data_IF_754815575650
#
_entry.id   IF_754815575650
#
_cell.length_a   1.000
_cell.length_b   1.000
_cell.length_c   1.000
_cell.angle_alpha   90.00
_cell.angle_beta   90.00
_cell.angle_gamma   90.00
#
_symmetry.space_group_name_H-M   'P 1'
#
loop_
_entity.id
_entity.type
_entity.pdbx_description
1 polymer ?
#
# COMPACT_ATOMS: atom_id res chain seq x y z
N UNK A 1 37.13 7.99 -20.19
CA UNK A 1 36.13 8.03 -19.76
C UNK A 1 35.36 6.74 -19.42
N UNK A 2 35.94 6.76 -18.16
CA UNK A 2 35.15 5.76 -17.10
C UNK A 2 33.57 5.09 -17.40
N UNK A 3 33.17 4.25 -18.02
CA UNK A 3 31.87 3.88 -18.43
C UNK A 3 31.14 3.62 -16.89
N UNK A 4 30.50 4.65 -16.21
CA UNK A 4 30.00 4.12 -14.98
C UNK A 4 28.90 2.80 -15.20
N UNK A 5 29.37 1.76 -15.64
CA UNK A 5 28.47 0.64 -15.94
C UNK A 5 27.37 0.57 -14.45
N UNK A 6 26.01 1.26 -14.67
CA UNK A 6 25.21 1.02 -13.88
C UNK A 6 24.79 -0.35 -13.33
N UNK A 7 25.40 -0.50 -12.13
CA UNK A 7 25.60 -1.57 -11.04
C UNK A 7 23.68 -2.50 -11.39
N UNK A 8 23.99 -3.85 -11.98
CA UNK A 8 22.53 -4.56 -11.96
C UNK A 8 22.62 -4.73 -10.75
N UNK A 9 20.74 -4.83 -10.02
CA UNK A 9 20.44 -4.94 -9.12
C UNK A 9 19.19 -5.72 -9.37
N UNK A 10 19.66 -7.00 -9.97
CA UNK A 10 17.96 -7.85 -10.43
C UNK A 10 17.63 -9.01 -9.08
N UNK A 11 17.02 -9.06 -7.91
CA UNK A 11 16.42 -10.27 -7.60
C UNK A 11 16.71 -11.47 -7.90
N UNK A 12 17.67 -12.38 -7.02
CA UNK A 12 18.27 -13.40 -7.13
C UNK A 12 17.36 -14.85 -7.91
N UNK A 13 16.17 -14.50 -7.64
CA UNK A 13 14.63 -15.37 -8.16
C UNK A 13 14.63 -14.91 -9.64
N UNK A 14 15.09 -13.80 -10.19
CA UNK A 14 14.70 -13.14 -11.54
C UNK A 14 16.34 -13.61 -12.18
N UNK A 15 17.31 -14.10 -11.61
CA UNK A 15 18.52 -14.02 -12.32
C UNK A 15 18.72 -15.28 -13.12
N UNK A 16 18.05 -16.40 -12.84
CA UNK A 16 18.12 -17.74 -14.18
C UNK A 16 17.45 -17.38 -15.57
N UNK A 17 16.81 -16.18 -15.60
CA UNK A 17 15.39 -15.54 -16.27
C UNK A 17 16.41 -14.88 -17.05
N UNK A 18 16.85 -13.70 -16.39
CA UNK A 18 17.87 -12.89 -16.77
C UNK A 18 19.30 -13.57 -17.75
N UNK A 19 19.93 -14.25 -16.70
CA UNK A 19 21.13 -14.97 -17.60
C UNK A 19 20.82 -15.95 -18.89
N UNK A 20 19.64 -16.29 -18.83
CA UNK A 20 18.99 -16.96 -20.24
C UNK A 20 18.76 -15.69 -21.69
N UNK A 21 18.09 -14.81 -20.88
CA UNK A 21 17.87 -13.48 -22.53
C UNK A 21 19.51 -13.09 -22.46
N UNK A 22 20.14 -12.86 -21.62
CA UNK A 22 21.38 -11.87 -21.99
C UNK A 22 22.32 -13.09 -22.63
N UNK A 23 22.74 -14.38 -22.86
CA UNK A 23 22.95 -15.85 -24.08
C UNK A 23 22.56 -15.21 -25.54
N UNK A 24 21.81 -14.02 -25.55
CA UNK A 24 21.44 -14.07 -26.61
C UNK A 24 21.42 -12.40 -27.60
N UNK A 25 21.85 -11.96 -28.57
CA UNK A 25 22.53 -10.84 -29.09
C UNK A 25 20.97 -9.61 -29.20
N UNK A 26 20.06 -10.66 -29.23
CA UNK A 26 18.20 -9.64 -29.50
C UNK A 26 18.26 -9.26 -27.52
N UNK A 27 18.56 -10.11 -26.71
CA UNK A 27 17.98 -10.45 -25.51
C UNK A 27 19.43 -9.39 -24.43
N UNK A 28 20.93 -8.92 -25.19
CA UNK A 28 21.60 -8.01 -24.72
C UNK A 28 20.92 -6.76 -25.05
N UNK A 29 20.60 -6.36 -26.04
CA UNK A 29 20.27 -5.13 -26.34
C UNK A 29 18.82 -4.87 -25.96
N UNK A 30 18.05 -5.94 -25.66
CA UNK A 30 16.58 -5.16 -25.42
C UNK A 30 16.71 -4.52 -24.39
N UNK A 31 15.62 -3.80 -24.38
CA UNK A 31 15.23 -2.89 -23.07
C UNK A 31 14.41 -3.95 -22.13
N UNK A 32 15.06 -3.80 -20.88
CA UNK A 32 14.51 -4.70 -19.39
C UNK A 32 13.59 -3.92 -18.58
N UNK A 33 12.73 -4.58 -17.79
CA UNK A 33 12.03 -3.94 -16.64
C UNK A 33 11.61 -5.19 -15.51
N UNK A 34 11.34 -4.76 -14.26
CA UNK A 34 10.88 -5.88 -13.48
C UNK A 34 9.68 -5.36 -12.89
N UNK A 35 8.87 -6.19 -13.52
CA UNK A 35 7.27 -6.24 -12.95
C UNK A 35 7.26 -6.85 -11.61
N UNK A 36 6.73 -5.73 -10.58
CA UNK A 36 6.35 -5.95 -9.05
C UNK A 36 4.79 -5.99 -8.89
N UNK A 37 4.43 -7.51 -8.38
CA UNK A 37 3.05 -7.53 -7.78
C UNK A 37 2.97 -7.39 -6.50
N UNK A 38 2.71 -6.28 -6.22
CA UNK A 38 3.09 -6.05 -4.78
C UNK A 38 1.86 -6.53 -3.59
N UNK A 39 2.57 -7.26 -2.79
CA UNK A 39 1.74 -8.06 -1.80
C UNK A 39 1.63 -7.51 -0.91
N UNK A 40 1.86 -6.02 -0.49
CA UNK A 40 0.98 -5.20 0.48
C UNK A 40 0.07 -4.44 -0.11
N UNK A 41 -0.03 -3.60 -1.03
CA UNK A 41 -1.03 -2.77 -1.93
C UNK A 41 -1.68 -3.62 -2.63
N UNK A 42 -0.92 -4.22 -3.21
CA UNK A 42 -2.04 -5.40 -4.44
C UNK A 42 -2.21 -4.71 -6.09
N UNK A 43 -1.12 -3.14 -6.02
CA UNK A 43 -0.74 -2.94 -7.03
C UNK A 43 0.55 -3.62 -8.07
N UNK A 44 0.28 -3.38 -9.22
CA UNK A 44 1.62 -4.17 -10.41
C UNK A 44 2.35 -2.50 -10.77
N UNK A 45 3.57 -2.89 -10.42
CA UNK A 45 4.30 -1.59 -10.81
C UNK A 45 5.93 -2.09 -11.58
N UNK A 46 5.97 -1.48 -12.35
CA UNK A 46 7.34 -1.74 -13.37
C UNK A 46 9.07 -0.63 -12.89
N UNK A 47 9.70 -1.82 -12.72
CA UNK A 47 10.71 -0.79 -12.52
C UNK A 47 11.97 -1.44 -13.09
N UNK A 48 13.03 0.01 -13.18
CA UNK A 48 14.42 -0.60 -14.16
C UNK A 48 15.00 -1.69 -13.36
N UNK A 49 15.30 -2.65 -13.62
CA UNK A 49 16.74 -3.38 -13.50
C UNK A 49 17.74 -3.04 -12.69
N UNK A 50 18.12 -2.43 -12.98
CA UNK A 50 19.29 -1.22 -11.97
C UNK A 50 18.64 -1.09 -10.35
N UNK A 51 17.09 -0.65 -10.12
CA UNK A 51 17.14 0.35 -8.96
C UNK A 51 17.04 -1.03 -7.64
N UNK A 52 17.10 -2.30 -8.46
CA UNK A 52 16.66 -3.14 -7.04
C UNK A 52 15.33 -3.36 -6.43
N UNK A 53 14.74 -4.74 -5.73
CA UNK A 53 13.62 -4.71 -5.62
C UNK A 53 13.79 -5.57 -4.12
N UNK A 54 12.77 -4.31 -3.10
CA UNK A 54 12.88 -4.80 -1.52
C UNK A 54 11.49 -5.38 -1.76
N UNK A 55 11.45 -5.97 0.17
CA UNK A 55 10.59 -7.01 0.61
C UNK A 55 10.26 -6.38 2.31
N UNK A 56 9.32 -6.41 2.33
CA UNK A 56 9.12 -6.35 4.06
C UNK A 56 8.74 -7.66 4.74
N UNK A 57 10.03 -8.11 5.50
CA UNK A 57 9.37 -9.26 5.93
C UNK A 57 9.13 -10.65 5.34
N UNK A 58 10.12 -10.48 4.06
CA UNK A 58 9.53 -11.65 3.07
C UNK A 58 8.28 -11.35 2.43
N UNK A 59 7.44 -10.59 2.15
CA UNK A 59 6.27 -10.23 0.90
C UNK A 59 7.08 -9.14 0.12
N UNK A 60 7.03 -9.33 -0.88
CA UNK A 60 7.18 -8.31 -2.38
C UNK A 60 6.43 -7.31 -2.23
N UNK A 61 7.43 -6.52 -1.50
CA UNK A 61 6.74 -4.84 -1.45
C UNK A 61 7.41 -3.94 -2.75
N UNK A 62 6.01 -3.00 -3.41
CA UNK A 62 6.42 -1.70 -4.32
C UNK A 62 7.51 -0.82 -3.53
N UNK A 63 8.05 0.13 -4.37
CA UNK A 63 8.60 0.80 -3.94
C UNK A 63 8.49 1.66 -2.86
N UNK A 64 7.08 2.61 -2.89
CA UNK A 64 6.06 3.49 -2.51
C UNK A 64 5.79 2.43 -1.15
N UNK A 65 5.20 1.25 -0.86
CA UNK A 65 4.92 0.39 0.32
C UNK A 65 6.12 0.26 1.17
N UNK A 66 7.31 0.21 0.45
CA UNK A 66 8.94 -0.29 1.07
C UNK A 66 9.19 1.50 1.71
N UNK A 67 9.67 2.08 0.80
CA UNK A 67 9.79 3.59 1.66
C UNK A 67 8.69 3.71 2.44
N UNK A 68 7.57 3.93 2.56
CA UNK A 68 6.84 4.15 3.61
C UNK A 68 6.97 3.15 4.88
N UNK A 69 6.68 1.74 4.89
CA UNK A 69 7.33 1.49 6.13
C UNK A 69 9.18 1.46 6.50
N UNK A 70 9.49 1.87 5.65
CA UNK A 70 10.95 2.18 6.33
C UNK A 70 11.24 3.40 6.95
N UNK A 71 10.35 4.94 6.51
CA UNK A 71 10.05 5.76 7.17
C UNK A 71 9.58 5.69 8.61
N UNK A 72 8.10 5.31 8.66
CA UNK A 72 7.63 4.53 9.48
C UNK A 72 8.21 3.86 10.81
N UNK A 73 8.99 2.71 10.26
CA UNK A 73 10.16 2.14 11.27
C UNK A 73 10.80 2.88 11.85
N UNK A 74 12.02 3.99 10.79
CA UNK A 74 12.97 4.76 11.56
C UNK A 74 12.45 5.56 12.55
N UNK A 75 11.09 6.44 11.91
CA UNK A 75 10.90 7.46 12.68
C UNK A 75 9.28 7.19 12.98
N UNK A 76 9.05 6.14 14.01
CA UNK A 76 7.17 6.06 13.97
C UNK A 76 6.96 7.55 14.76
N UNK A 77 6.03 8.32 14.07
CA UNK A 77 5.09 9.38 14.65
C UNK A 77 3.61 8.79 15.24
N UNK A 78 3.28 9.54 16.29
CA UNK A 78 1.23 9.44 16.48
C UNK A 78 0.84 9.83 14.90
N UNK A 79 0.47 8.99 13.98
CA UNK A 79 -0.87 8.87 13.30
C UNK A 79 -2.24 9.28 13.67
N UNK A 80 -2.72 10.20 12.79
CA UNK A 80 -4.23 10.16 13.00
C UNK A 80 -5.40 9.39 11.77
N UNK A 81 -6.52 9.12 12.20
CA UNK A 81 -7.51 8.67 11.23
C UNK A 81 -8.47 9.52 11.33
N UNK A 82 -9.17 10.47 10.33
CA UNK A 82 -9.86 11.40 10.27
C UNK A 82 -11.46 10.38 10.18
N UNK A 83 -11.18 9.34 9.88
CA UNK A 83 -12.31 8.31 9.62
C UNK A 83 -12.36 7.31 10.77
N UNK A 84 -11.54 7.71 11.93
CA UNK A 84 -11.96 6.46 13.31
C UNK A 84 -11.36 4.96 12.89
N UNK A 85 -10.61 4.91 11.79
CA UNK A 85 -10.05 3.96 11.17
C UNK A 85 -10.78 2.49 10.15
N UNK A 86 -11.63 3.64 10.09
CA UNK A 86 -12.49 2.73 8.78
C UNK A 86 -11.80 2.59 7.45
N UNK A 87 -10.94 3.06 7.44
CA UNK A 87 -10.40 3.60 5.99
C UNK A 87 -9.63 1.94 5.36
N UNK A 88 -9.08 1.23 6.90
CA UNK A 88 -8.34 0.13 7.15
C UNK A 88 -9.30 -1.33 6.72
N UNK A 89 -10.83 -0.81 6.94
CA UNK A 89 -11.90 -1.83 6.28
C UNK A 89 -11.56 -2.34 4.80
N UNK A 90 -11.34 -1.64 4.01
CA UNK A 90 -11.04 -1.17 2.70
C UNK A 90 -10.23 -2.28 2.23
N UNK A 91 -10.32 -3.16 1.03
CA UNK A 91 -9.37 -4.16 1.06
C UNK A 91 -8.81 -3.52 -0.01
N UNK A 92 -8.69 -2.21 -0.50
CA UNK A 92 -7.63 -1.83 -1.25
C UNK A 92 -6.38 -0.86 -0.15
N UNK A 93 -5.33 -0.62 -0.06
CA UNK A 93 -4.48 -0.04 0.84
C UNK A 93 -5.09 1.35 0.62
N UNK A 94 -5.51 2.36 1.88
CA UNK A 94 -5.46 3.97 1.95
C UNK A 94 -4.00 4.43 1.25
N UNK A 95 -4.39 5.13 -0.04
CA UNK A 95 -3.27 6.02 -0.16
C UNK A 95 -2.98 7.15 0.37
N UNK A 96 -3.98 7.98 1.25
CA UNK A 96 -4.41 9.17 2.20
C UNK A 96 -4.07 8.79 3.55
N UNK A 97 -4.41 7.93 3.94
CA UNK A 97 -4.40 7.66 5.54
C UNK A 97 -2.93 6.86 5.78
N UNK A 98 -2.32 7.71 6.49
CA UNK A 98 -0.96 6.98 7.33
C UNK A 98 -1.39 6.20 8.03
N UNK A 99 -2.20 6.45 8.84
CA UNK A 99 -2.49 5.32 9.63
C UNK A 99 -2.84 4.25 9.31
N UNK A 100 -3.60 4.38 8.52
CA UNK A 100 -4.52 2.74 8.09
C UNK A 100 -3.57 2.00 6.87
N UNK A 101 -2.87 2.99 6.32
CA UNK A 101 -1.49 2.35 5.73
C UNK A 101 -0.99 1.29 5.98
N UNK A 102 -0.23 1.82 7.53
CA UNK A 102 0.76 1.49 7.99
C UNK A 102 0.10 0.19 8.89
N UNK A 103 -1.39 0.32 9.14
CA UNK A 103 -2.36 -1.44 9.66
C UNK A 103 -2.42 -1.77 8.55
N UNK A 104 -2.04 -1.72 7.41
CA UNK A 104 -2.38 -2.64 6.52
C UNK A 104 -1.33 -3.36 6.10
N UNK A 105 -0.01 -2.77 6.13
CA UNK A 105 1.27 -3.20 6.18
C UNK A 105 1.57 -4.39 7.27
N UNK A 106 1.73 -3.85 8.49
CA UNK A 106 1.31 -4.94 9.58
C UNK A 106 0.14 -6.17 9.94
N UNK A 107 -1.02 -6.15 8.82
CA UNK A 107 -1.61 -7.14 8.70
C UNK A 107 -1.55 -8.01 7.98
N UNK A 108 -0.56 -7.14 6.86
CA UNK A 108 0.15 -8.40 5.34
C UNK A 108 1.44 -8.91 5.43
N UNK A 109 2.49 -8.40 6.80
CA UNK A 109 3.44 -8.49 6.67
C UNK A 109 4.34 -9.32 7.46
N UNK A 110 4.53 -10.72 7.87
CA UNK A 110 5.06 -11.26 8.89
C UNK A 110 6.07 -10.56 9.53
N UNK A 111 6.39 -9.22 10.83
CA UNK A 111 6.70 -8.69 10.80
C UNK A 111 7.30 -9.39 12.38
N UNK A 112 9.02 -9.38 12.75
CA UNK A 112 8.61 -9.77 14.03
C UNK A 112 7.55 -9.25 14.95
N UNK A 113 7.31 -9.28 16.00
CA UNK A 113 5.87 -9.54 17.23
C UNK A 113 6.50 -8.15 18.28
N UNK A 114 7.92 -8.48 18.88
CA UNK A 114 8.36 -6.78 19.06
C UNK A 114 7.94 -5.94 18.26
N UNK A 115 8.27 -5.79 16.95
CA UNK A 115 8.27 -4.94 16.05
C UNK A 115 6.87 -4.48 15.81
N UNK A 116 5.71 -5.10 15.55
CA UNK A 116 4.59 -5.57 15.48
C UNK A 116 3.87 -4.24 16.47
N UNK A 117 4.25 -4.80 18.08
CA UNK A 117 3.60 -4.23 18.86
C UNK A 117 4.13 -2.82 19.32
N UNK A 118 5.39 -2.31 19.04
CA UNK A 118 6.19 -1.22 19.04
C UNK A 118 5.58 -0.36 17.99
N UNK A 119 5.55 -0.65 16.64
CA UNK A 119 5.01 -0.01 15.66
C UNK A 119 3.34 0.29 15.72
N UNK A 120 2.82 -0.34 16.42
CA UNK A 120 0.77 -0.48 16.47
C UNK A 120 0.70 0.42 17.84
N UNK A 121 1.80 0.51 19.06
CA UNK A 121 1.45 1.81 19.82
C UNK A 121 1.90 2.93 19.49
N UNK A 122 2.00 3.46 18.00
CA UNK A 122 1.63 4.57 17.49
C UNK A 122 0.72 5.06 16.20
N UNK A 123 -0.80 3.99 16.21
CA UNK A 123 -1.53 3.97 15.86
C UNK A 123 -2.74 4.36 16.86
N UNK A 124 -4.07 5.14 16.05
CA UNK A 124 -4.60 5.67 16.88
C UNK A 124 -5.50 4.19 17.89
N UNK A 125 -6.15 4.66 18.77
CA UNK A 125 -6.50 3.58 19.31
C UNK A 125 -8.28 2.94 18.98
N UNK A 126 -8.59 3.44 18.40
CA UNK A 126 -10.00 2.90 17.54
C UNK A 126 -9.64 2.18 16.21
N UNK A 127 -8.31 2.61 15.87
CA UNK A 127 -7.82 1.09 14.64
C UNK A 127 -7.00 0.02 15.52
N UNK A 128 -6.44 0.48 16.46
CA UNK A 128 -5.87 -0.61 17.41
C UNK A 128 -7.03 -2.02 17.82
N UNK A 129 -8.25 -1.29 17.83
CA UNK A 129 -9.32 -2.27 18.59
C UNK A 129 -9.63 -3.05 17.08
N UNK A 130 -9.23 -2.57 15.65
CA UNK A 130 -9.83 -3.75 14.58
C UNK A 130 -8.93 -4.39 14.03
N UNK A 131 -7.59 -4.37 14.64
CA UNK A 131 -6.34 -4.74 14.21
C UNK A 131 -5.99 -6.23 15.04
N UNK A 132 -5.43 -7.67 14.50
CA UNK A 132 -5.19 -8.66 15.32
C UNK A 132 -4.03 -8.33 16.88
N UNK A 133 -4.10 -8.96 17.14
CA UNK A 133 -3.43 -8.77 18.45
C UNK A 133 -2.12 -9.30 17.96
N UNK A 134 -1.84 -10.20 17.03
CA UNK A 134 -0.50 -10.56 16.99
C UNK A 134 -0.16 -10.35 14.71
N UNK A 135 0.47 -9.95 14.73
CA UNK A 135 1.51 -10.00 13.47
C UNK A 135 0.99 -11.53 12.89
N UNK A 136 0.74 -11.79 11.25
CA UNK A 136 0.36 -13.20 10.47
C UNK A 136 1.77 -13.49 10.70
N UNK A 137 1.81 -15.01 10.77
CA UNK A 137 2.88 -15.64 10.66
C UNK A 137 3.72 -16.26 9.15
N UNK A 138 4.76 -16.34 9.12
CA UNK A 138 5.22 -16.61 6.97
C UNK A 138 4.34 -17.89 7.03
N UNK A 139 3.67 -18.42 7.97
CA UNK A 139 3.19 -19.80 7.52
C UNK A 139 1.64 -19.26 6.58
N UNK A 140 0.90 -18.14 7.83
CA UNK A 140 -0.32 -17.81 7.17
C UNK A 140 -0.48 -16.55 6.30
N UNK A 141 0.83 -16.19 5.94
CA UNK A 141 0.83 -15.80 4.40
C UNK A 141 1.22 -16.70 3.83
N UNK A 142 0.64 -17.12 2.21
CA UNK A 142 1.01 -18.10 1.68
C UNK A 142 1.69 -17.11 0.47
N UNK A 143 2.59 -18.25 -0.25
CA UNK A 143 2.90 -17.65 -1.18
C UNK A 143 1.94 -16.59 -2.34
N UNK A 144 1.00 -17.20 -2.81
CA UNK A 144 -0.01 -16.73 -3.52
C UNK A 144 0.03 -14.98 -2.97
N UNK A 145 -0.32 -14.95 -1.83
CA UNK A 145 -0.67 -13.46 -0.98
C UNK A 145 0.69 -12.71 -1.05
N UNK A 146 2.07 -13.38 -1.16
CA UNK A 146 3.22 -12.32 -0.33
C UNK A 146 3.77 -11.23 -2.17
N UNK A 147 2.63 -11.68 -3.19
CA UNK A 147 3.28 -10.63 -3.93
C UNK A 147 4.06 -11.73 -4.95
N UNK A 148 4.28 -11.11 -6.45
CA UNK A 148 5.39 -11.48 -7.39
C UNK A 148 6.12 -10.87 -8.07
N UNK A 149 7.46 -11.27 -8.52
CA UNK A 149 8.20 -11.09 -9.03
C UNK A 149 8.00 -11.58 -10.72
N UNK A 150 8.31 -10.57 -11.83
CA UNK A 150 8.65 -10.69 -13.10
C UNK A 150 9.56 -10.38 -13.75
N UNK A 151 10.04 -11.03 -14.73
CA UNK A 151 11.41 -9.95 -15.35
C UNK A 151 10.65 -9.93 -17.14
N UNK A 152 10.90 -8.48 -17.48
CA UNK A 152 10.36 -7.61 -18.76
C UNK A 152 11.21 -7.48 -19.81
N UNK A 153 10.73 -8.38 -21.57
CA UNK A 153 11.54 -7.34 -22.45
C UNK A 153 10.77 -6.90 -23.30
N UNK A 154 11.03 -5.59 -23.37
CA UNK A 154 10.61 -4.96 -24.43
C UNK A 154 10.81 -5.58 -26.03
N UNK A 155 9.92 -6.08 -27.07
CA UNK A 155 9.78 -6.48 -28.40
C UNK A 155 9.07 -5.81 -29.06
N UNK A 156 9.75 -5.32 -30.38
CA UNK A 156 9.13 -4.71 -31.20
C UNK A 156 7.97 -3.71 -30.35
N UNK A 157 6.97 -3.37 -30.16
CA UNK A 157 5.77 -2.48 -29.42
C UNK A 157 5.54 -3.12 -27.87
N UNK A 158 5.75 -4.44 -27.60
CA UNK A 158 5.14 -4.78 -26.47
C UNK A 158 5.99 -5.78 -25.27
N UNK A 159 5.73 -5.54 -24.26
CA UNK A 159 6.69 -5.89 -23.18
C UNK A 159 6.07 -7.18 -23.26
N UNK A 160 6.73 -8.28 -23.07
CA UNK A 160 6.79 -9.62 -23.01
C UNK A 160 7.43 -10.20 -21.51
N UNK A 161 6.20 -11.11 -20.52
CA UNK A 161 7.41 -11.62 -19.78
C UNK A 161 8.26 -12.93 -20.40
N UNK A 162 9.39 -13.09 -19.63
CA UNK A 162 10.47 -14.13 -19.70
C UNK A 162 10.63 -14.86 -18.53
N UNK A 163 10.03 -14.65 -17.50
CA UNK A 163 10.02 -15.05 -16.19
C UNK A 163 10.01 -16.39 -16.59
N UNK A 164 11.16 -17.76 -15.89
CA UNK A 164 11.13 -18.79 -16.12
C UNK A 164 10.68 -19.37 -14.70
N UNK A 165 8.98 -19.79 -15.07
CA UNK A 165 8.53 -20.57 -13.98
C UNK A 165 8.83 -21.94 -13.99
N UNK A 166 9.90 -22.69 -14.95
CA UNK A 166 10.06 -23.87 -14.51
C UNK A 166 11.10 -24.73 -13.69
N UNK A 167 12.35 -23.50 -12.68
CA UNK A 167 12.80 -23.94 -12.01
C UNK A 167 11.58 -23.61 -10.52
N UNK A 168 11.56 -24.51 -9.91
CA UNK A 168 10.31 -25.04 -8.75
C UNK A 168 10.47 -23.96 -7.96
N UNK A 169 9.00 -23.70 -7.52
CA UNK A 169 8.83 -23.17 -6.59
C UNK A 169 9.38 -23.22 -4.98
N UNK A 170 10.48 -23.41 -5.21
CA UNK A 170 11.78 -23.86 -3.77
C UNK A 170 12.49 -22.87 -3.49
N UNK A 171 12.23 -21.67 -3.54
CA UNK A 171 12.46 -20.25 -3.14
C UNK A 171 11.95 -21.02 -1.72
N UNK A 172 12.50 -21.80 -0.73
CA UNK A 172 12.49 -21.93 0.51
C UNK A 172 13.42 -20.07 0.50
N UNK A 173 12.28 -19.11 0.85
CA UNK A 173 12.64 -17.55 1.32
C UNK A 173 13.02 -18.59 2.30
N UNK A 174 14.99 -18.61 2.91
CA UNK A 174 15.24 -17.75 3.87
C UNK A 174 14.84 -16.49 4.68
N UNK A 175 14.31 -16.40 5.70
CA UNK A 175 14.41 -15.41 6.07
C UNK A 175 15.71 -14.95 6.30
N UNK A 176 16.15 -13.91 5.30
CA UNK A 176 17.39 -13.34 5.27
C UNK A 176 17.17 -12.25 6.63
N UNK A 177 17.98 -12.09 7.25
CA UNK A 177 17.73 -11.33 8.69
C UNK A 177 17.63 -9.67 7.51
N UNK A 178 16.36 -9.39 7.69
CA UNK A 178 16.98 -7.89 6.93
C UNK A 178 18.46 -6.90 7.46
N UNK A 179 19.34 -7.86 7.69
CA UNK A 179 20.71 -6.28 7.13
C UNK A 179 20.02 -5.42 6.21
N UNK A 180 19.14 -4.89 6.47
CA UNK A 180 18.82 -3.44 6.56
C UNK A 180 19.70 -2.15 6.69
N UNK A 181 21.03 -2.43 5.82
CA UNK A 181 22.49 -1.81 5.48
C UNK A 181 21.30 -0.44 5.14
N UNK A 182 21.42 0.51 6.31
CA UNK A 182 20.69 2.26 6.04
C UNK A 182 21.43 2.21 5.19
N UNK A 183 20.55 2.49 3.92
CA UNK A 183 21.30 2.97 2.73
C UNK A 183 21.28 4.76 2.81
N UNK A 184 22.31 5.34 3.03
CA UNK A 184 22.36 6.59 4.05
C UNK A 184 21.79 7.90 2.62
N UNK A 185 21.18 7.05 0.91
CA UNK A 185 21.32 8.31 -0.16
C UNK A 185 19.53 8.45 0.27
N UNK A 186 18.49 8.52 0.76
CA UNK A 186 17.21 8.33 0.82
C UNK A 186 16.54 10.07 1.16
N UNK A 187 17.33 10.50 1.51
CA UNK A 187 16.87 11.85 2.68
C UNK A 187 17.04 12.92 1.15
N UNK A 188 16.08 12.91 0.47
CA UNK A 188 16.09 14.22 -0.36
C UNK A 188 14.91 13.60 -1.75
N UNK A 189 13.73 12.87 -1.65
CA UNK A 189 12.66 13.19 -2.17
C UNK A 189 11.42 13.38 -1.56
N UNK A 190 10.75 14.51 -1.45
CA UNK A 190 9.63 15.15 -1.19
C UNK A 190 8.70 14.80 -2.14
N UNK A 191 8.57 13.65 -3.07
CA UNK A 191 7.85 13.28 -4.06
C UNK A 191 6.25 13.70 -3.65
N UNK A 192 5.65 14.35 -3.94
CA UNK A 192 4.35 14.68 -4.09
C UNK A 192 3.62 13.39 -4.99
N UNK A 193 2.68 12.97 -5.08
CA UNK A 193 2.20 11.92 -5.56
C UNK A 193 1.46 12.58 -7.22
N UNK A 194 2.28 13.20 -7.94
CA UNK A 194 2.04 13.39 -9.43
C UNK A 194 1.70 12.23 -10.43
N UNK A 195 0.47 12.21 -10.73
CA UNK A 195 -0.14 10.96 -11.54
C UNK A 195 0.87 11.29 -12.83
N UNK A 196 1.83 10.77 -13.66
CA UNK A 196 2.70 10.99 -14.75
C UNK A 196 1.32 10.54 -15.60
N UNK A 197 0.57 11.26 -16.22
CA UNK A 197 -0.13 11.68 -17.63
C UNK A 197 0.76 11.22 -18.53
N UNK A 198 0.90 10.41 -18.79
CA UNK A 198 1.61 9.80 -20.56
C UNK A 198 1.24 10.75 -21.52
N UNK A 199 1.11 11.94 -22.16
CA UNK A 199 1.26 12.69 -23.14
C UNK A 199 1.45 12.11 -24.25
N UNK A 200 0.35 11.31 -25.10
CA UNK A 200 0.23 10.75 -26.18
C UNK A 200 1.48 11.65 -27.18
N UNK A 201 2.21 10.95 -28.23
CA UNK A 201 2.90 11.74 -29.18
C UNK A 201 2.36 11.96 -30.36
N UNK A 202 2.44 13.54 -30.42
CA UNK A 202 1.14 14.48 -31.45
C UNK A 202 1.18 13.27 -33.37
N UNK A 203 0.24 12.93 -33.50
CA UNK A 203 0.12 12.03 -34.78
C UNK A 203 -0.24 13.69 -35.94
N UNK A 204 0.63 13.48 -37.14
CA UNK A 204 0.87 15.56 -37.72
C UNK A 204 -0.62 14.97 -38.94
N UNK A 205 -1.64 15.92 -38.44
CA UNK A 205 -2.41 15.92 -39.23
C UNK A 205 -2.05 16.66 -40.45
N UNK A 206 -2.85 15.71 -41.60
CA UNK A 206 -2.70 15.87 -43.14
C UNK A 206 -3.64 17.44 -42.70
N UNK A 207 -2.79 18.45 -43.81
CA UNK A 207 -3.05 19.47 -44.02
C UNK A 207 -4.53 19.35 -44.99
N UNK A 208 -5.78 20.19 -44.56
CA UNK A 208 -7.00 20.45 -45.88
C UNK A 208 -6.76 21.77 -46.46
N UNK A 209 -7.01 21.91 -47.33
CA UNK A 209 -6.65 22.92 -48.56
C UNK A 209 -7.18 24.27 -47.96
N UNK A 210 -7.01 25.22 -48.65
CA UNK A 210 -7.26 27.18 -48.46
C UNK A 210 -8.74 26.82 -48.81
N UNK A 211 -9.85 27.80 -48.01
CA UNK A 211 -10.71 28.47 -48.20
C UNK A 211 -10.63 29.81 -47.53
N UNK A 212 -11.20 30.50 -48.26
CA UNK A 212 -11.08 32.45 -48.26
C UNK A 212 -11.93 32.79 -48.00
N UNK A 213 -12.39 33.63 -46.52
CA UNK A 213 -13.06 35.12 -46.48
C UNK A 213 -13.54 35.42 -44.79
N UNK A 214 -12.70 36.73 -44.59
CA UNK A 214 -12.77 38.30 -44.05
C UNK A 214 -13.35 37.59 -42.26
N UNK A 215 -12.83 38.56 -41.57
CA UNK A 215 -12.79 38.41 -40.02
C UNK A 215 -14.36 38.68 -39.55
N UNK A 216 -14.76 38.36 -38.19
CA UNK A 216 -15.80 38.42 -37.40
C UNK A 216 -15.14 38.92 -35.87
N UNK A 217 -15.18 40.13 -35.43
CA UNK A 217 -14.64 40.75 -34.37
C UNK A 217 -15.01 39.58 -32.98
N UNK A 218 -14.06 39.44 -32.22
CA UNK A 218 -14.20 38.85 -30.71
C UNK A 218 -14.74 39.69 -29.44
N UNK A 219 -15.91 39.18 -29.05
CA UNK A 219 -16.27 40.07 -27.93
C UNK A 219 -15.28 39.73 -26.30
N UNK A 220 -14.99 40.63 -26.32
CA UNK A 220 -14.01 40.56 -24.75
C UNK A 220 -15.03 40.20 -23.79
N UNK A 221 -14.49 39.06 -22.88
CA UNK A 221 -15.38 39.05 -21.60
C UNK A 221 -14.52 40.24 -20.34
N UNK A 222 -15.41 40.70 -19.74
CA UNK A 222 -15.09 41.93 -18.56
C UNK A 222 -14.17 40.94 -17.29
N UNK A 223 -12.95 41.92 -16.30
CA UNK A 223 -12.68 41.30 -15.18
C UNK A 223 -13.32 40.99 -14.34
N UNK A 224 -13.32 39.47 -14.01
CA UNK A 224 -14.16 39.04 -12.56
C UNK A 224 -13.22 39.71 -11.31
N UNK A 225 -14.61 41.12 -10.70
CA UNK A 225 -13.89 41.62 -9.62
C UNK A 225 -13.98 40.48 -8.71
N UNK A 226 -13.04 40.79 -7.72
CA UNK A 226 -12.51 40.00 -6.60
C UNK A 226 -13.74 39.82 -5.33
N UNK A 227 -13.58 38.35 -4.70
CA UNK A 227 -14.59 38.24 -3.87
C UNK A 227 -13.95 38.37 -2.48
N UNK A 228 -15.22 38.99 -1.95
CA UNK A 228 -15.36 39.53 -0.25
C UNK A 228 -14.62 38.80 0.60
N UNK A 229 -13.26 38.99 1.70
CA UNK A 229 -13.37 38.22 2.38
C UNK A 229 -14.39 38.18 3.71
N UNK A 230 -14.89 37.15 3.98
CA UNK A 230 -16.33 37.01 4.97
C UNK A 230 -15.52 37.15 6.56
N UNK A 231 -15.47 38.40 7.02
CA UNK A 231 -15.24 38.67 9.04
C UNK A 231 -16.09 37.54 9.56
N UNK A 232 -15.48 37.26 10.59
CA UNK A 232 -15.31 36.01 12.00
C UNK A 232 -16.58 36.76 12.83
N UNK A 233 -17.14 36.07 13.02
CA UNK A 233 -18.47 36.94 13.96
C UNK A 233 -18.11 36.58 15.03
N UNK A 234 -19.19 37.56 16.04
CA UNK A 234 -18.46 37.37 17.52
C UNK A 234 -19.24 36.09 18.37
N UNK A 235 -18.08 35.82 19.59
CA UNK A 235 -18.41 34.93 20.81
C UNK A 235 -19.26 35.23 21.49
N UNK A 236 -20.07 34.09 21.76
CA UNK A 236 -21.20 34.57 23.22
C UNK A 236 -20.22 34.32 24.50
N UNK A 237 -20.42 35.31 25.04
CA UNK A 237 -20.00 35.59 26.71
C UNK A 237 -21.01 34.71 27.27
N UNK A 238 -20.57 33.80 28.60
CA UNK A 238 -21.01 32.68 29.03
C UNK A 238 -21.37 33.50 30.19
N UNK A 239 -21.90 32.74 31.88
CA UNK A 239 -22.64 33.03 33.14
C UNK A 239 -22.82 31.98 33.57
N UNK A 240 -22.80 31.86 34.97
CA UNK A 240 -21.71 30.86 35.64
C UNK A 240 -23.12 29.55 36.40
N UNK A 241 -22.33 28.91 37.83
CA UNK A 241 -22.80 28.59 38.77
C UNK A 241 -24.18 27.86 38.80
N UNK A 242 -23.79 26.33 39.08
CA UNK A 242 -24.11 26.07 40.30
C UNK A 242 -23.66 24.52 40.49
N UNK A 243 -23.01 24.50 41.96
CA UNK A 243 -22.72 23.49 42.77
C UNK A 243 -24.09 22.26 42.98
N UNK A 244 -24.13 21.74 43.55
CA UNK A 244 -24.98 20.75 44.44
C UNK A 244 -24.01 19.23 44.33
N UNK A 245 -24.02 18.86 45.56
CA UNK A 245 -23.48 17.00 45.45
C UNK A 245 -24.61 16.75 46.51
N UNK A 246 -24.64 15.28 46.61
CA UNK A 246 -25.70 14.29 47.42
C UNK A 246 -26.68 13.52 46.90
N UNK A 247 -27.06 12.47 46.44
CA UNK A 247 -26.52 11.16 47.74
C UNK A 247 -27.70 10.21 47.43
N UNK A 248 -26.99 9.09 47.16
CA UNK A 248 -27.25 7.46 47.90
C UNK A 248 -28.87 7.37 48.27
N UNK A 249 -29.47 6.32 47.76
CA UNK A 249 -30.70 5.24 48.37
C UNK A 249 -30.53 4.19 47.48
N UNK A 250 -29.54 2.84 47.64
CA UNK A 250 -30.79 1.38 48.02
C UNK A 250 -32.01 1.38 47.61
N UNK A 251 -31.81 0.03 47.37
CA UNK A 251 -32.91 -0.39 47.65
C UNK A 251 -34.45 -1.14 46.04
N UNK A 252 -34.78 -2.56 45.94
CA UNK A 252 -35.40 -2.73 44.97
C UNK A 252 -35.28 -4.14 44.67
N UNK A 253 -35.54 -5.57 45.23
CA UNK A 253 -35.50 -6.88 45.32
C UNK A 253 -36.35 -7.50 44.54
N UNK A 254 -36.30 -8.55 44.07
CA UNK A 254 -36.75 -9.84 43.54
C UNK A 254 -37.87 -9.93 42.60
N UNK A 255 -38.29 -11.12 41.88
CA UNK A 255 -38.87 -12.05 41.96
C UNK A 255 -39.12 -12.66 40.63
N UNK A 256 -39.11 -13.84 40.24
CA UNK A 256 -38.79 -15.29 40.63
C UNK A 256 -39.37 -15.89 39.15
N UNK A 257 -38.95 -17.00 39.07
CA UNK A 257 -39.45 -18.69 38.54
C UNK A 257 -39.22 -18.34 37.08
N UNK A 258 -38.14 -19.82 37.09
CA UNK A 258 -38.58 -21.21 36.96
C UNK A 258 -38.75 -21.65 35.16
N UNK A 259 -38.89 -22.54 34.90
CA UNK A 259 -37.68 -23.78 35.39
C UNK A 259 -38.00 -24.77 34.21
N UNK A 260 -36.95 -26.19 34.06
CA UNK A 260 -37.13 -27.59 33.62
C UNK A 260 -36.39 -27.15 31.69
N UNK A 261 -35.14 -27.64 32.20
CA UNK A 261 -35.09 -29.59 31.96
C UNK A 261 -35.44 -29.83 30.79
N UNK A 262 -34.72 -30.25 29.63
CA UNK A 262 -34.83 -31.95 29.57
C UNK A 262 -33.85 -32.31 28.30
N UNK A 263 -32.43 -33.24 28.57
CA UNK A 263 -32.61 -33.97 28.52
C UNK A 263 -32.32 -35.07 27.33
N UNK A 264 -31.25 -34.80 27.04
CA UNK A 264 -30.07 -36.26 26.81
C UNK A 264 -30.08 -36.90 24.87
N UNK A 265 -29.08 -37.46 24.85
CA UNK A 265 -28.21 -37.80 23.84
C UNK A 265 -28.74 -39.14 23.26
N UNK A 266 -27.73 -39.33 22.23
CA UNK A 266 -27.93 -40.38 20.95
C UNK A 266 -28.54 -40.67 19.59
N UNK A 267 -28.02 -40.47 18.60
CA UNK A 267 -27.96 -41.74 18.02
C UNK A 267 -26.89 -42.13 17.12
N UNK A 268 -26.15 -42.74 17.39
CA UNK A 268 -24.69 -43.76 16.56
C UNK A 268 -25.78 -44.14 15.21
N UNK A 269 -25.16 -43.90 13.99
CA UNK A 269 -25.72 -44.79 12.73
C UNK A 269 -24.43 -44.75 11.74
N UNK A 270 -23.06 -45.34 11.34
CA UNK A 270 -23.03 -46.96 11.14
C UNK A 270 -23.61 -46.50 9.30
N UNK A 271 -23.03 -47.18 8.73
CA UNK A 271 -22.25 -47.87 7.74
C UNK A 271 -22.60 -47.88 5.97
N UNK A 272 -21.90 -48.02 5.54
CA UNK A 272 -22.10 -48.45 3.91
C UNK A 272 -22.72 -47.96 3.20
N UNK A 273 -21.35 -46.90 2.08
CA UNK A 273 -21.66 -47.25 0.60
C UNK A 273 -20.03 -47.02 0.26
#
# INVERSE_FOLDING_TARGET
MESTESVIRIPAVLMPSYNKLITTEEGKSAMKRIRVECGVCKATRFYSIHRGITRIAGVVACEGCRQFYQRFKKQPRLEQCDKGGRCFLQEEMPKKCKACGMAHILTRCPVPPSLYHNLLSYLPTDLKKRMPDQPPTSVEVPQERRGGLGLEVYKGDTWEDVTDRSEGRTSTIRAEEDTDADDPNVDDLDMEFEEMVVDDPDIPEAEPPEQTSSPVPVPTPAPRVGRPKKKPGPKPAGDPDQRTAHGSTRGGTLVSICALLLILPFITFLKSF
#
